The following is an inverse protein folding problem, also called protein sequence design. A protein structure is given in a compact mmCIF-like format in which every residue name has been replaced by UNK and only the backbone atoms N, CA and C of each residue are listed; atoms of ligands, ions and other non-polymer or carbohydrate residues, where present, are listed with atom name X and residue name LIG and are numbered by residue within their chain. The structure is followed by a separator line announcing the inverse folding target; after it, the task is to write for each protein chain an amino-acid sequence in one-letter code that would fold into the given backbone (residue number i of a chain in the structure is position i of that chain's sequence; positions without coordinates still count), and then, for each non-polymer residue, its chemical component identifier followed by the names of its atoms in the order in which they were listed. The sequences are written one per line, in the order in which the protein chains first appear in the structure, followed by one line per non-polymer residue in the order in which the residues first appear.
data_IF_208656946019
#
_entry.id   IF_208656946019
#
_cell.length_a   1.000
_cell.length_b   1.000
_cell.length_c   1.000
_cell.angle_alpha   90.00
_cell.angle_beta   90.00
_cell.angle_gamma   90.00
#
_symmetry.space_group_name_H-M   'P 1'
#
loop_
_entity.id
_entity.type
_entity.pdbx_description
1 polymer ?
#
# COMPACT_ATOMS: atom_id res chain seq x y z
N UNK A 1 -9.81 12.15 27.91
CA UNK A 1 -10.67 11.44 29.27
C UNK A 1 -12.33 11.61 28.82
N UNK A 2 -13.06 10.51 28.11
CA UNK A 2 -14.67 11.20 28.17
C UNK A 2 -15.07 10.53 29.65
N UNK A 3 -16.06 11.32 30.17
CA UNK A 3 -16.82 10.66 31.28
C UNK A 3 -18.20 10.59 30.83
N UNK A 4 -18.83 9.72 30.94
CA UNK A 4 -20.20 8.70 30.84
C UNK A 4 -20.64 9.64 31.71
N UNK A 5 -22.21 9.62 31.92
CA UNK A 5 -23.35 10.27 32.62
C UNK A 5 -24.84 9.05 32.48
N UNK A 6 -25.16 8.32 33.12
CA UNK A 6 -26.09 7.38 32.62
C UNK A 6 -26.99 8.16 33.34
N UNK A 7 -28.46 8.51 32.53
CA UNK A 7 -29.80 8.81 32.90
C UNK A 7 -30.75 7.90 32.92
N UNK A 8 -31.42 7.40 34.22
CA UNK A 8 -32.27 6.49 33.69
C UNK A 8 -33.73 7.29 33.41
N UNK A 9 -34.40 6.92 32.16
CA UNK A 9 -35.46 7.78 32.09
C UNK A 9 -36.65 6.51 31.50
N UNK A 10 -37.10 6.14 32.53
CA UNK A 10 -38.44 4.90 31.82
C UNK A 10 -38.02 3.35 32.10
N UNK A 11 -37.01 3.08 32.85
CA UNK A 11 -36.88 1.91 32.37
C UNK A 11 -36.18 1.31 31.77
N UNK A 12 -35.66 2.44 30.74
CA UNK A 12 -34.58 1.57 29.83
C UNK A 12 -33.43 2.41 29.87
N UNK A 13 -31.93 1.80 30.11
CA UNK A 13 -30.85 2.40 30.19
C UNK A 13 -29.93 3.31 28.60
N UNK A 14 -30.11 4.75 28.61
CA UNK A 14 -30.01 5.54 27.39
C UNK A 14 -28.69 5.85 27.36
N UNK A 15 -27.53 5.55 26.75
CA UNK A 15 -25.89 6.44 27.00
C UNK A 15 -26.16 8.01 25.79
N UNK A 16 -26.48 9.11 26.82
CA UNK A 16 -26.08 9.97 26.27
C UNK A 16 -24.63 10.62 26.56
N UNK A 17 -23.92 10.90 25.47
CA UNK A 17 -22.86 11.87 25.36
C UNK A 17 -22.74 13.12 25.64
N UNK A 18 -22.43 13.91 26.61
CA UNK A 18 -22.69 15.13 26.83
C UNK A 18 -21.20 15.63 26.23
N UNK A 19 -21.39 17.19 25.74
CA UNK A 19 -20.44 17.45 25.13
C UNK A 19 -20.08 18.46 26.54
N UNK A 20 -18.35 18.44 26.36
CA UNK A 20 -17.58 19.61 27.26
C UNK A 20 -18.17 21.12 26.52
N UNK A 21 -18.70 22.33 27.63
CA UNK A 21 -18.57 23.50 26.97
C UNK A 21 -17.20 24.21 26.81
N UNK A 22 -17.06 24.41 25.24
CA UNK A 22 -15.84 25.12 25.35
C UNK A 22 -14.09 24.54 23.87
N UNK A 23 -15.18 23.34 23.62
CA UNK A 23 -15.07 22.73 22.12
C UNK A 23 -15.98 24.07 21.03
N UNK A 24 -15.64 24.89 20.98
CA UNK A 24 -16.42 25.89 19.90
C UNK A 24 -15.83 24.31 18.31
N UNK A 25 -17.74 24.05 17.58
CA UNK A 25 -18.06 22.98 16.77
C UNK A 25 -17.87 24.29 15.83
N UNK A 26 -16.75 24.18 14.96
CA UNK A 26 -16.68 24.74 13.36
C UNK A 26 -17.95 24.10 13.00
N UNK A 27 -18.56 25.33 12.18
CA UNK A 27 -20.06 25.14 11.65
C UNK A 27 -19.56 24.68 10.32
N UNK A 28 -18.96 23.35 10.07
CA UNK A 28 -19.35 22.45 8.60
C UNK A 28 -20.62 23.00 8.03
N UNK A 29 -20.19 24.08 7.32
CA UNK A 29 -21.07 23.98 5.96
C UNK A 29 -21.14 22.93 4.94
N UNK A 30 -22.15 22.22 4.99
CA UNK A 30 -22.31 21.47 4.40
C UNK A 30 -22.57 21.63 3.31
N UNK A 31 -21.45 21.45 2.30
CA UNK A 31 -21.54 22.02 0.55
C UNK A 31 -21.80 20.31 0.23
N UNK A 32 -22.90 20.45 -0.12
CA UNK A 32 -22.80 19.06 -1.00
C UNK A 32 -22.09 18.59 -2.36
N UNK A 33 -21.12 18.01 -2.63
CA UNK A 33 -20.40 18.01 -3.16
C UNK A 33 -20.81 18.06 -4.91
N UNK A 34 -19.87 18.87 -5.61
CA UNK A 34 -20.61 18.05 -6.89
C UNK A 34 -20.06 17.05 -7.26
N UNK A 35 -20.72 15.77 -8.39
CA UNK A 35 -19.87 15.42 -8.78
C UNK A 35 -18.25 15.20 -9.13
N UNK A 36 -18.08 16.38 -9.76
CA UNK A 36 -16.83 16.98 -10.18
C UNK A 36 -16.29 16.98 -9.16
N UNK A 37 -16.60 17.95 -7.76
CA UNK A 37 -16.03 17.44 -6.61
C UNK A 37 -15.71 16.17 -5.80
N UNK A 38 -15.84 15.25 -6.10
CA UNK A 38 -16.13 13.74 -5.71
C UNK A 38 -14.58 13.09 -6.81
N UNK A 39 -14.80 13.30 -8.02
CA UNK A 39 -13.66 12.99 -8.69
C UNK A 39 -12.33 13.65 -8.20
N UNK A 40 -12.46 14.89 -7.73
CA UNK A 40 -11.03 15.14 -7.49
C UNK A 40 -10.82 14.82 -6.13
N UNK A 41 -11.31 14.31 -5.32
CA UNK A 41 -10.15 13.77 -3.92
C UNK A 41 -9.38 12.50 -4.48
N UNK A 42 -10.04 11.33 -5.92
CA UNK A 42 -9.28 10.62 -6.34
C UNK A 42 -8.36 10.95 -7.59
N UNK A 43 -7.78 12.46 -7.67
CA UNK A 43 -7.03 12.90 -8.62
C UNK A 43 -5.49 12.16 -8.29
N UNK A 44 -4.76 12.00 -8.49
CA UNK A 44 -3.13 12.09 -8.60
C UNK A 44 -2.55 12.64 -9.46
N UNK A 45 -3.26 13.46 -10.22
CA UNK A 45 -2.17 14.01 -11.37
C UNK A 45 -1.45 14.93 -11.29
N UNK A 46 -1.37 15.58 -9.92
CA UNK A 46 -0.24 15.80 -9.32
C UNK A 46 1.28 15.33 -8.82
N UNK A 47 0.79 13.72 -8.20
CA UNK A 47 1.57 12.89 -7.60
C UNK A 47 2.82 12.44 -8.37
N UNK A 48 3.99 12.50 -8.06
CA UNK A 48 4.58 11.85 -8.73
C UNK A 48 4.87 10.51 -7.43
N UNK A 49 4.81 9.53 -8.40
CA UNK A 49 4.65 7.88 -7.35
C UNK A 49 5.45 6.95 -8.28
N UNK A 50 6.65 6.80 -7.07
CA UNK A 50 7.52 5.97 -6.92
C UNK A 50 6.76 4.31 -6.41
N UNK A 51 7.04 3.39 -7.54
CA UNK A 51 6.14 2.01 -7.40
C UNK A 51 7.62 0.93 -7.35
N UNK A 52 8.39 0.84 -6.20
CA UNK A 52 8.90 -1.04 -6.05
C UNK A 52 8.24 -2.02 -6.77
N UNK A 53 9.31 -2.57 -6.95
CA UNK A 53 8.79 -4.12 -7.83
C UNK A 53 7.84 -3.54 -9.02
N UNK A 54 7.70 -2.33 -9.87
CA UNK A 54 7.14 -2.29 -10.81
C UNK A 54 7.24 -3.16 -12.24
N UNK A 55 7.78 -4.45 -12.15
CA UNK A 55 8.26 -4.87 -13.53
C UNK A 55 7.65 -5.66 -13.49
N UNK A 56 6.05 -6.38 -13.13
CA UNK A 56 5.43 -7.37 -12.80
C UNK A 56 4.44 -7.65 -11.74
N UNK A 57 3.00 -8.32 -12.09
CA UNK A 57 1.94 -8.17 -11.07
C UNK A 57 1.35 -7.16 -10.48
N UNK A 58 1.39 -7.03 -9.18
CA UNK A 58 0.70 -6.25 -8.56
C UNK A 58 1.39 -4.52 -8.84
N UNK A 59 2.57 -4.28 -8.73
CA UNK A 59 3.25 -3.14 -8.87
C UNK A 59 2.70 -2.86 -10.57
N UNK A 60 3.36 -4.03 -11.08
CA UNK A 60 2.66 -3.22 -12.96
C UNK A 60 1.26 -2.72 -12.94
N UNK A 61 0.11 -3.35 -12.75
CA UNK A 61 -0.71 -2.74 -12.38
C UNK A 61 -1.51 -1.75 -11.66
N UNK A 62 -0.36 -1.24 -10.67
CA UNK A 62 -0.40 -0.05 -9.76
C UNK A 62 0.22 1.22 -10.70
N UNK A 63 1.36 1.16 -11.03
CA UNK A 63 1.76 1.58 -12.03
C UNK A 63 0.83 2.10 -13.08
N UNK A 64 -0.20 1.41 -13.60
CA UNK A 64 -1.03 1.40 -15.14
C UNK A 64 -2.24 2.50 -14.46
N UNK A 65 -3.03 1.71 -13.33
CA UNK A 65 -4.01 2.54 -12.77
C UNK A 65 -3.44 3.67 -12.63
N UNK A 66 -2.72 4.02 -11.65
CA UNK A 66 -2.21 5.08 -11.25
C UNK A 66 -1.90 6.61 -12.23
N UNK A 67 -1.08 5.93 -13.22
CA UNK A 67 -0.73 6.69 -14.58
C UNK A 67 -2.17 7.06 -15.65
N UNK A 68 -2.68 6.04 -15.58
CA UNK A 68 -4.36 6.39 -16.26
C UNK A 68 -5.22 7.59 -15.53
N UNK A 69 -4.87 7.47 -14.37
CA UNK A 69 -5.76 8.59 -13.33
C UNK A 69 -4.51 10.25 -13.30
N UNK A 70 -3.91 9.94 -14.28
CA UNK A 70 -2.58 11.55 -14.58
C UNK A 70 -1.71 11.31 -13.80
N UNK A 71 -0.65 10.38 -12.96
CA UNK A 71 -0.25 10.70 -12.19
C UNK A 71 1.48 10.48 -12.79
N UNK A 72 2.60 11.02 -12.53
CA UNK A 72 4.01 11.25 -12.78
C UNK A 72 4.57 9.53 -12.17
N UNK A 73 4.69 8.65 -12.73
CA UNK A 73 4.81 7.09 -12.04
C UNK A 73 6.56 7.09 -12.32
N UNK A 74 7.02 6.70 -11.39
CA UNK A 74 8.54 5.82 -11.58
C UNK A 74 8.66 4.53 -11.04
N UNK A 75 8.60 4.02 -12.27
CA UNK A 75 8.80 2.16 -12.36
C UNK A 75 10.46 1.62 -11.56
N UNK A 76 10.54 1.29 -10.29
CA UNK A 76 11.23 0.94 -9.96
C UNK A 76 11.03 -1.04 -9.83
N UNK A 77 12.29 -1.17 -10.33
CA UNK A 77 13.06 -2.61 -10.02
C UNK A 77 13.95 -2.93 -10.38
N UNK A 78 14.68 -4.21 -10.21
CA UNK A 78 16.10 -4.64 -11.29
C UNK A 78 15.92 -5.02 -12.24
N UNK A 79 14.92 -5.51 -13.07
CA UNK A 79 14.73 -5.98 -14.73
C UNK A 79 14.24 -4.77 -15.39
N UNK A 80 15.28 -4.20 -15.55
CA UNK A 80 14.98 -2.61 -16.52
C UNK A 80 14.26 -2.97 -18.14
N UNK A 81 14.29 -4.27 -18.86
CA UNK A 81 13.66 -4.20 -20.13
C UNK A 81 12.45 -4.71 -19.76
N UNK A 82 11.60 -4.94 -18.58
CA UNK A 82 10.12 -5.16 -18.33
C UNK A 82 9.98 -4.11 -17.92
N UNK A 83 10.44 -3.20 -17.54
CA UNK A 83 10.25 -1.52 -16.84
C UNK A 83 10.31 -1.07 -18.02
N UNK A 84 11.23 -0.61 -18.63
CA UNK A 84 11.36 0.05 -20.53
C UNK A 84 10.43 -0.28 -21.11
N UNK A 85 9.63 -1.58 -20.88
CA UNK A 85 8.49 -1.84 -21.59
C UNK A 85 7.14 -1.25 -20.96
N UNK A 86 6.82 -1.12 -19.89
CA UNK A 86 5.95 -0.69 -18.86
C UNK A 86 5.87 0.78 -19.50
N UNK A 87 7.15 1.34 -18.86
CA UNK A 87 7.05 2.81 -19.25
C UNK A 87 6.68 3.20 -20.40
N UNK A 88 7.07 2.60 -21.89
CA UNK A 88 6.68 2.24 -23.38
C UNK A 88 5.39 2.36 -22.89
N UNK A 89 5.00 0.99 -22.95
CA UNK A 89 2.85 0.99 -23.08
C UNK A 89 2.53 2.45 -22.18
N UNK A 90 2.32 3.06 -21.09
CA UNK A 90 2.38 3.88 -20.32
C UNK A 90 2.34 5.15 -21.00
N UNK A 91 3.40 5.54 -21.69
CA UNK A 91 3.34 6.73 -22.44
C UNK A 91 3.20 6.45 -23.61
N UNK A 92 2.65 5.64 -24.71
CA UNK A 92 2.15 5.32 -26.29
C UNK A 92 0.87 5.55 -25.52
N UNK A 93 -0.23 5.61 -24.27
CA UNK A 93 -1.31 6.06 -23.42
C UNK A 93 -0.70 7.62 -23.05
N UNK A 94 -0.09 8.31 -23.30
CA UNK A 94 -0.39 9.73 -23.34
C UNK A 94 0.31 10.15 -21.83
N UNK A 95 0.25 8.86 -20.42
CA UNK A 95 1.23 8.79 -19.47
C UNK A 95 2.24 9.23 -18.80
N UNK A 96 2.62 10.00 -18.04
CA UNK A 96 3.74 10.20 -17.90
C UNK A 96 5.47 9.28 -16.63
N UNK A 97 6.04 8.21 -17.66
CA UNK A 97 6.79 7.01 -16.86
C UNK A 97 8.23 7.27 -17.19
N UNK A 98 8.84 6.89 -16.17
CA UNK A 98 10.48 6.90 -16.08
C UNK A 98 11.04 5.58 -14.96
N UNK A 99 11.73 4.57 -15.96
CA UNK A 99 12.29 3.26 -15.47
C UNK A 99 13.24 3.65 -14.94
N UNK A 100 13.54 3.13 -13.66
CA UNK A 100 14.38 3.31 -12.69
C UNK A 100 15.23 1.99 -12.21
N UNK A 101 16.50 1.86 -12.53
CA UNK A 101 16.74 0.88 -11.67
C UNK A 101 17.47 0.55 -10.21
N UNK A 102 16.64 -0.13 -9.12
CA UNK A 102 16.26 0.07 -7.92
C UNK A 102 16.60 -1.63 -6.98
N UNK A 103 17.30 -1.66 -6.59
CA UNK A 103 17.13 -3.09 -5.99
C UNK A 103 17.07 -2.35 -4.42
N UNK A 104 15.61 -2.87 -3.36
CA UNK A 104 15.41 -2.92 -2.14
C UNK A 104 16.12 -3.23 -1.15
N UNK A 105 17.39 -4.00 -1.59
CA UNK A 105 17.92 -4.82 -0.11
C UNK A 105 19.58 -4.02 -0.43
N UNK A 106 19.56 -3.11 -1.08
CA UNK A 106 21.03 -2.16 -1.35
C UNK A 106 20.58 -1.09 -0.92
N UNK A 107 21.00 -0.23 0.27
CA UNK A 107 20.48 1.36 0.59
C UNK A 107 20.95 2.30 -0.39
N UNK A 108 22.44 1.75 -0.72
CA UNK A 108 22.66 2.67 -2.08
C UNK A 108 21.63 2.86 -3.19
N UNK A 109 21.08 1.68 -3.73
CA UNK A 109 20.38 1.61 -5.12
C UNK A 109 19.21 2.45 -4.68
N UNK A 110 18.83 2.43 -3.59
CA UNK A 110 17.59 3.14 -3.75
C UNK A 110 17.77 4.15 -3.19
N UNK A 111 18.92 5.28 -3.15
CA UNK A 111 19.01 6.83 -2.31
C UNK A 111 19.33 6.95 -4.63
N UNK A 112 20.24 6.36 -5.10
CA UNK A 112 20.40 6.48 -6.47
C UNK A 112 19.02 6.31 -7.42
N UNK A 113 18.02 5.28 -6.92
CA UNK A 113 16.71 5.28 -7.51
C UNK A 113 15.71 6.63 -7.37
N UNK A 114 16.26 6.87 -6.23
CA UNK A 114 15.40 8.47 -6.05
C UNK A 114 15.96 9.54 -6.23
N UNK A 115 17.32 9.43 -6.75
CA UNK A 115 18.09 10.75 -7.34
C UNK A 115 17.61 10.53 -9.18
N UNK A 116 17.54 9.59 -9.53
CA UNK A 116 16.99 9.27 -10.56
C UNK A 116 15.68 9.93 -11.20
N UNK A 117 14.77 9.17 -9.94
CA UNK A 117 13.53 9.70 -9.62
C UNK A 117 12.97 11.00 -10.18
N UNK A 118 13.53 11.93 -9.38
CA UNK A 118 13.71 13.03 -8.71
C UNK A 118 14.11 13.95 -9.87
N UNK A 119 15.22 13.59 -10.78
CA UNK A 119 16.18 14.05 -11.92
C UNK A 119 15.17 14.43 -12.97
N UNK A 120 14.07 13.20 -13.04
CA UNK A 120 13.19 13.01 -14.24
C UNK A 120 11.61 13.58 -14.19
N UNK A 121 11.40 13.30 -12.58
CA UNK A 121 10.05 13.96 -13.03
C UNK A 121 9.64 15.34 -11.73
N UNK A 122 10.42 15.35 -11.11
CA UNK A 122 10.69 15.66 -9.91
C UNK A 122 10.25 15.41 -8.53
N UNK A 123 10.15 15.48 -7.50
CA UNK A 123 10.17 15.69 -6.49
C UNK A 123 9.10 14.25 -6.16
N UNK A 124 9.73 13.01 -5.57
CA UNK A 124 8.35 11.73 -5.24
C UNK A 124 7.67 12.20 -3.93
N UNK A 125 6.31 12.19 -3.92
CA UNK A 125 5.36 12.96 -3.06
C UNK A 125 4.92 11.31 -2.21
N UNK A 126 4.57 10.47 -3.82
CA UNK A 126 3.80 9.41 -2.89
C UNK A 126 5.08 7.74 -3.16
N UNK A 127 5.17 7.43 -1.88
CA UNK A 127 5.90 5.43 -3.00
C UNK A 127 4.84 4.46 -2.41
N UNK A 128 4.67 3.93 -3.03
CA UNK A 128 4.24 2.31 -3.27
C UNK A 128 5.39 2.10 -2.91
N UNK A 129 5.58 0.76 -1.87
CA UNK A 129 6.19 -0.29 -1.41
C UNK A 129 5.43 -1.33 -1.59
N UNK A 130 5.63 -2.12 -2.88
CA UNK A 130 5.48 -3.20 -3.51
C UNK A 130 6.57 -4.18 -3.32
N UNK A 131 7.99 -3.82 -3.61
CA UNK A 131 8.60 -5.00 -4.07
C UNK A 131 8.42 -6.31 -2.70
N UNK A 132 8.47 -7.34 -3.40
CA UNK A 132 8.63 -8.29 -2.45
C UNK A 132 8.41 -9.91 -3.01
N UNK A 133 8.96 -10.80 -2.10
CA UNK A 133 9.49 -11.95 -2.71
C UNK A 133 8.89 -13.05 -1.46
N UNK A 134 8.60 -14.08 -2.18
CA UNK A 134 8.35 -15.33 -0.83
C UNK A 134 9.03 -16.74 -1.59
N UNK A 135 9.17 -17.19 -0.29
CA UNK A 135 10.03 -18.60 -0.64
C UNK A 135 9.00 -19.40 -0.07
N UNK A 136 8.57 -20.79 -0.42
CA UNK A 136 7.98 -21.86 -0.44
C UNK A 136 8.81 -23.31 0.11
N UNK A 137 8.64 -23.32 1.09
CA UNK A 137 9.67 -23.86 2.20
C UNK A 137 8.62 -24.45 3.57
N UNK A 138 8.79 -25.74 4.24
CA UNK A 138 8.50 -25.88 5.43
C UNK A 138 9.27 -25.37 6.36
N UNK A 139 8.91 -24.63 7.86
CA UNK A 139 9.57 -24.20 8.51
C UNK A 139 11.10 -24.88 8.76
N UNK A 140 11.05 -26.13 9.24
CA UNK A 140 12.59 -27.16 9.27
C UNK A 140 13.31 -26.98 8.27
N UNK A 141 13.03 -26.72 6.61
CA UNK A 141 13.69 -26.46 5.54
C UNK A 141 14.33 -25.12 5.07
N UNK A 142 13.94 -24.30 5.77
CA UNK A 142 13.67 -23.07 5.32
C UNK A 142 15.33 -22.91 5.83
N UNK A 143 16.61 -22.40 4.72
CA UNK A 143 17.76 -21.69 5.64
C UNK A 143 17.69 -20.29 6.09
N UNK A 144 18.83 -20.00 6.35
CA UNK A 144 19.27 -18.76 6.49
C UNK A 144 19.29 -17.61 5.62
N UNK A 145 19.67 -17.85 4.65
CA UNK A 145 19.51 -17.54 2.91
C UNK A 145 18.36 -17.41 2.59
N UNK A 146 17.35 -18.47 2.78
CA UNK A 146 15.87 -18.11 2.42
C UNK A 146 15.08 -16.70 3.32
N UNK A 147 15.37 -16.92 4.81
CA UNK A 147 14.86 -15.76 5.49
C UNK A 147 15.44 -14.60 5.46
N UNK A 148 16.90 -14.59 4.81
CA UNK A 148 17.34 -13.06 4.77
C UNK A 148 17.04 -12.37 3.27
N UNK A 149 16.73 -13.36 2.18
CA UNK A 149 16.18 -12.67 1.05
C UNK A 149 14.82 -12.41 1.33
N UNK A 150 14.18 -13.16 2.15
CA UNK A 150 12.39 -12.50 1.85
C UNK A 150 12.86 -11.77 2.85
N UNK A 151 13.21 -11.32 4.29
CA UNK A 151 13.16 -10.24 5.14
C UNK A 151 14.10 -9.22 4.16
N UNK A 152 14.97 -9.12 3.95
CA UNK A 152 15.92 -8.49 2.95
C UNK A 152 14.98 -7.59 2.42
N UNK A 153 13.83 -8.02 1.39
CA UNK A 153 13.40 -8.04 0.50
C UNK A 153 12.24 -7.30 0.75
N UNK A 154 11.25 -8.00 1.57
CA UNK A 154 9.92 -7.61 1.77
C UNK A 154 9.91 -6.35 3.13
N UNK A 155 10.86 -6.62 4.35
CA UNK A 155 10.56 -5.70 5.35
C UNK A 155 11.70 -4.94 5.46
N UNK A 156 12.99 -5.27 5.51
CA UNK A 156 14.06 -4.13 5.99
C UNK A 156 13.95 -3.10 4.55
N UNK A 157 13.96 -3.71 3.33
CA UNK A 157 14.02 -2.78 1.67
C UNK A 157 12.90 -2.00 2.04
N UNK A 158 11.40 -2.21 2.17
CA UNK A 158 10.45 -1.63 2.54
C UNK A 158 10.71 -0.64 3.98
N UNK A 159 11.10 -0.59 4.89
CA UNK A 159 11.21 -0.04 5.86
C UNK A 159 12.53 1.29 5.05
N UNK A 160 13.50 0.78 4.88
CA UNK A 160 14.74 1.91 4.25
C UNK A 160 13.63 2.71 3.00
N UNK A 161 13.49 1.90 2.17
CA UNK A 161 12.41 2.85 1.23
C UNK A 161 11.71 4.13 1.64
N UNK A 162 11.06 3.36 2.50
CA UNK A 162 10.52 4.55 3.17
C UNK A 162 10.58 5.14 3.91
N UNK A 163 11.82 5.51 4.74
CA UNK A 163 12.39 6.37 5.96
C UNK A 163 13.34 7.39 4.42
N UNK A 164 13.91 6.73 3.42
CA UNK A 164 14.47 7.61 2.29
C UNK A 164 13.40 8.77 1.95
N UNK A 165 12.66 7.90 1.47
CA UNK A 165 11.22 8.83 0.65
C UNK A 165 10.64 10.20 1.92
N UNK A 166 10.85 9.59 2.96
CA UNK A 166 10.03 10.50 4.39
C UNK A 166 11.01 11.44 4.19
N UNK A 167 12.84 11.33 4.21
CA UNK A 167 13.97 12.24 4.17
C UNK A 167 13.66 13.18 3.13
N UNK A 168 13.13 12.90 1.72
CA UNK A 168 13.34 13.39 0.66
C UNK A 168 11.91 14.62 0.43
N UNK A 169 10.98 14.11 0.71
CA UNK A 169 9.91 14.86 1.47
C UNK A 169 9.62 15.70 2.63
N UNK A 170 10.29 15.53 3.70
CA UNK A 170 10.93 16.81 4.49
C UNK A 170 11.50 17.43 3.65
N UNK A 171 12.84 17.09 3.08
CA UNK A 171 13.93 18.69 2.64
C UNK A 171 13.36 19.17 1.43
N UNK A 172 11.96 18.87 0.68
CA UNK A 172 11.44 19.35 -0.54
C UNK A 172 10.51 19.65 0.33
N UNK A 173 10.18 20.01 1.50
CA UNK A 173 8.67 20.32 1.90
C UNK A 173 7.56 20.04 1.07
N UNK A 174 7.64 18.20 0.73
CA UNK A 174 6.04 18.24 0.31
C UNK A 174 5.22 17.21 1.30
N UNK A 175 3.99 17.72 1.11
CA UNK A 175 3.19 16.78 2.52
C UNK A 175 3.31 15.48 1.25
N UNK A 176 3.64 14.21 2.08
CA UNK A 176 3.96 12.80 1.70
C UNK A 176 3.04 11.68 2.01
N UNK A 177 2.89 10.54 1.33
CA UNK A 177 2.02 9.49 1.41
C UNK A 177 3.08 8.40 1.21
N UNK A 178 2.89 7.52 1.56
CA UNK A 178 3.69 6.08 1.71
C UNK A 178 2.64 4.73 1.80
N UNK A 179 2.61 3.86 1.14
CA UNK A 179 1.50 2.92 0.84
C UNK A 179 2.24 1.79 0.84
N UNK A 180 2.53 1.23 1.82
CA UNK A 180 3.32 -0.30 2.37
C UNK A 180 2.20 -1.49 1.48
N UNK A 181 2.86 -2.02 0.80
CA UNK A 181 2.01 -4.02 0.06
C UNK A 181 2.43 -4.58 1.35
N UNK A 182 0.87 -4.66 2.34
CA UNK A 182 0.96 -5.89 3.28
C UNK A 182 0.47 -7.08 2.70
N UNK A 183 -0.01 -8.04 3.31
CA UNK A 183 -0.95 -9.34 2.69
C UNK A 183 -2.14 -9.74 4.05
N UNK A 184 -2.94 -10.18 3.26
CA UNK A 184 -3.79 -11.07 4.63
C UNK A 184 -2.59 -12.24 5.56
N UNK A 185 -1.53 -12.42 4.76
CA UNK A 185 -0.83 -13.08 5.76
C UNK A 185 0.40 -12.81 6.86
N UNK A 186 -0.02 -11.09 6.81
CA UNK A 186 0.26 -10.05 7.62
C UNK A 186 -0.71 -10.42 9.00
N UNK A 187 -2.06 -11.29 8.91
CA UNK A 187 -3.09 -11.41 9.88
C UNK A 187 -3.09 -12.82 9.82
N UNK A 188 -3.28 -13.56 9.08
CA UNK A 188 -3.63 -15.12 9.38
C UNK A 188 -2.07 -16.15 8.97
N UNK A 189 -2.71 -16.94 8.64
CA UNK A 189 -1.52 -17.94 8.41
C UNK A 189 -2.00 -18.89 7.19
N UNK A 190 -0.30 -19.44 6.44
CA UNK A 190 -0.57 -20.77 5.27
C UNK A 190 0.65 -21.09 5.95
N UNK A 191 0.82 -22.83 5.46
CA UNK A 191 1.71 -23.54 6.12
C UNK A 191 2.81 -23.08 4.63
N UNK A 192 4.34 -23.24 4.74
CA UNK A 192 5.26 -23.23 3.60
C UNK A 192 5.45 -21.91 3.80
N UNK A 193 5.24 -20.87 3.89
CA UNK A 193 5.35 -19.51 3.79
C UNK A 193 5.58 -18.46 4.77
N UNK A 194 6.50 -19.30 6.41
CA UNK A 194 6.45 -18.48 8.07
C UNK A 194 7.58 -16.99 7.24
N UNK A 195 8.64 -17.16 6.69
CA UNK A 195 9.25 -15.92 6.60
C UNK A 195 8.46 -14.75 5.95
N UNK A 196 8.05 -15.03 4.80
CA UNK A 196 6.75 -14.28 4.15
C UNK A 196 5.37 -13.44 5.15
N UNK A 197 5.12 -14.21 5.71
CA UNK A 197 3.96 -14.40 6.86
C UNK A 197 4.60 -13.21 7.85
N UNK A 198 5.70 -13.32 8.95
CA UNK A 198 6.48 -12.78 9.25
C UNK A 198 6.75 -11.48 8.82
N UNK A 199 7.66 -11.30 8.02
CA UNK A 199 7.50 -9.82 6.89
C UNK A 199 6.69 -9.54 6.80
N UNK A 200 5.14 -9.59 6.21
CA UNK A 200 4.22 -8.87 5.90
C UNK A 200 3.67 -8.43 7.80
N UNK A 201 3.14 -9.35 8.83
CA UNK A 201 3.14 -9.10 10.02
C UNK A 201 4.21 -7.87 10.73
N UNK A 202 5.47 -7.71 10.21
CA UNK A 202 6.27 -6.49 10.42
C UNK A 202 6.03 -5.48 9.73
N UNK A 203 5.44 -5.44 8.12
CA UNK A 203 4.98 -4.94 7.25
C UNK A 203 4.11 -3.67 7.85
N UNK A 204 2.69 -4.31 8.53
CA UNK A 204 1.86 -3.81 9.09
C UNK A 204 2.18 -2.90 10.56
N UNK A 205 3.49 -3.81 11.05
CA UNK A 205 4.14 -2.69 12.53
C UNK A 205 4.33 -2.03 12.10
N UNK A 206 5.16 -1.68 11.04
CA UNK A 206 5.98 -0.85 10.65
C UNK A 206 5.01 0.11 9.73
N UNK A 207 4.36 0.32 9.42
CA UNK A 207 3.42 0.62 8.88
C UNK A 207 2.93 1.77 9.95
N UNK A 208 2.36 1.28 11.29
CA UNK A 208 1.85 2.14 12.13
C UNK A 208 3.18 2.95 12.73
N UNK A 209 4.10 2.14 13.25
CA UNK A 209 5.14 3.04 13.73
C UNK A 209 5.82 4.13 12.65
N UNK A 210 5.70 4.23 11.50
CA UNK A 210 6.71 5.38 10.40
C UNK A 210 5.34 6.18 10.84
N UNK A 211 4.04 5.61 10.55
CA UNK A 211 2.48 6.71 10.85
C UNK A 211 2.95 7.42 12.13
N UNK A 212 3.37 7.25 13.25
CA UNK A 212 3.29 8.07 13.84
C UNK A 212 3.77 8.66 14.27
N UNK A 213 5.40 8.56 13.79
CA UNK A 213 7.02 9.35 13.93
C UNK A 213 7.21 9.63 12.69
N UNK A 214 5.84 9.81 11.10
CA UNK A 214 5.89 10.96 10.52
C UNK A 214 4.82 11.70 10.06
N UNK A 215 3.85 11.76 10.77
CA UNK A 215 2.72 12.54 10.90
C UNK A 215 3.22 14.06 11.13
N UNK A 216 3.78 14.47 12.18
CA UNK A 216 3.97 15.67 12.35
C UNK A 216 4.94 16.34 10.86
N UNK A 217 5.48 15.58 10.46
CA UNK A 217 5.87 16.10 9.33
C UNK A 217 4.90 16.12 8.10
N UNK A 218 3.52 16.09 8.38
CA UNK A 218 2.53 15.68 7.08
C UNK A 218 2.71 14.01 6.06
N UNK A 219 3.36 13.61 6.17
CA UNK A 219 3.26 12.47 5.71
C UNK A 219 2.92 11.25 6.54
N UNK A 220 2.16 10.39 5.66
CA UNK A 220 1.06 9.97 5.61
C UNK A 220 1.42 8.52 6.08
N UNK A 221 1.41 7.42 6.23
CA UNK A 221 1.58 6.30 5.95
C UNK A 221 1.15 4.78 6.40
N UNK A 222 0.06 4.23 5.10
CA UNK A 222 -0.79 3.45 5.27
C UNK A 222 -0.48 2.33 4.56
N UNK A 223 -1.20 0.79 4.98
CA UNK A 223 -0.93 -0.32 4.35
C UNK A 223 -1.96 -0.75 3.74
N UNK A 224 -1.92 -1.34 2.05
CA UNK A 224 -3.04 -2.35 1.52
C UNK A 224 -2.38 -3.55 2.03
N UNK A 225 -3.66 -4.82 2.25
CA UNK A 225 -3.42 -6.30 2.46
C UNK A 225 -4.42 -7.12 1.82
N UNK A 226 -3.79 -7.41 0.52
CA UNK A 226 -4.52 -8.16 -0.47
C UNK A 226 -4.84 -9.31 -0.30
N UNK A 227 -5.34 -9.83 -0.55
CA UNK A 227 -5.86 -11.48 -0.33
C UNK A 227 -5.19 -12.38 -1.63
N UNK A 228 -5.62 -13.30 -1.53
CA UNK A 228 -5.32 -14.01 -2.81
C UNK A 228 -5.61 -13.70 -4.23
N UNK A 229 -4.60 -13.10 -5.03
CA UNK A 229 -5.07 -11.95 -6.29
C UNK A 229 -4.63 -13.09 -7.46
N UNK A 230 -4.94 -13.63 -8.82
CA UNK A 230 -4.64 -14.21 -9.60
C UNK A 230 -3.65 -13.16 -10.51
N UNK A 231 -2.37 -13.48 -10.64
CA UNK A 231 -1.21 -12.92 -11.04
C UNK A 231 -0.27 -13.64 -12.19
N UNK A 232 0.16 -12.63 -13.33
CA UNK A 232 0.87 -13.93 -14.16
C UNK A 232 1.58 -14.44 -13.51
N UNK A 233 1.92 -14.37 -12.15
CA UNK A 233 3.14 -15.34 -11.40
C UNK A 233 2.73 -16.62 -11.12
N UNK A 234 0.95 -16.72 -10.61
CA UNK A 234 0.53 -17.66 -10.03
C UNK A 234 -0.33 -17.98 -10.13
N UNK A 235 -0.87 -17.76 -11.55
CA UNK A 235 -2.04 -18.45 -12.33
C UNK A 235 -2.03 -20.19 -12.68
N UNK A 236 -1.51 -20.59 -12.48
CA UNK A 236 -1.01 -22.04 -12.66
C UNK A 236 -1.46 -22.28 -11.23
N UNK A 237 -1.10 -21.92 -10.30
CA UNK A 237 -1.47 -22.47 -8.77
C UNK A 237 -3.12 -22.75 -8.59
N UNK A 238 -3.93 -21.92 -9.43
CA UNK A 238 -5.18 -22.36 -8.76
C UNK A 238 -6.29 -23.19 -9.32
N UNK A 239 -5.71 -23.38 -10.32
CA UNK A 239 -5.90 -24.98 -11.02
C UNK A 239 -5.85 -26.23 -10.63
N UNK A 240 -5.29 -25.89 -9.23
CA UNK A 240 -4.72 -27.33 -8.45
C UNK A 240 -5.83 -27.58 -7.59
N UNK A 241 -5.90 -28.93 -7.02
CA UNK A 241 -7.05 -29.23 -6.30
C UNK A 241 -6.40 -28.13 -4.50
N UNK A 242 -5.47 -27.97 -4.42
CA UNK A 242 -4.69 -26.97 -3.20
C UNK A 242 -5.26 -25.83 -3.95
N UNK A 243 -5.64 -25.22 -4.66
CA UNK A 243 -5.82 -23.94 -5.10
C UNK A 243 -7.62 -24.11 -4.85
N UNK A 244 -8.27 -25.48 -5.17
CA UNK A 244 -9.46 -25.01 -5.41
C UNK A 244 -9.87 -25.44 -3.70
N UNK A 245 -8.93 -25.87 -2.96
CA UNK A 245 -9.72 -25.61 -1.36
C UNK A 245 -9.24 -24.32 -0.34
N UNK A 246 -8.34 -23.63 -1.52
CA UNK A 246 -7.92 -22.30 -0.92
C UNK A 246 -9.00 -21.35 -1.27
N UNK A 247 -9.42 -21.09 -2.59
CA UNK A 247 -10.70 -20.68 -3.07
C UNK A 247 -12.37 -20.91 -2.30
N UNK A 248 -12.32 -21.95 -1.48
CA UNK A 248 -13.73 -22.74 -0.83
C UNK A 248 -13.11 -21.87 0.38
N UNK A 249 -12.44 -21.07 0.93
CA UNK A 249 -11.96 -20.56 2.22
C UNK A 249 -12.34 -19.24 1.77
N UNK A 250 -11.91 -18.49 0.58
CA UNK A 250 -12.47 -17.14 0.75
C UNK A 250 -14.20 -16.93 0.78
N UNK A 251 -14.88 -16.07 1.19
CA UNK A 251 -15.95 -15.64 1.53
C UNK A 251 -16.89 -15.50 -0.03
N UNK A 252 -16.03 -14.61 -0.91
CA UNK A 252 -16.51 -14.29 -1.97
C UNK A 252 -16.23 -15.61 -3.60
N UNK A 253 -15.86 -16.56 -2.76
CA UNK A 253 -15.81 -18.15 -3.49
C UNK A 253 -15.21 -18.19 -4.81
N UNK A 254 -13.83 -16.91 -4.67
CA UNK A 254 -12.87 -16.30 -6.48
C UNK A 254 -11.96 -15.95 -5.81
N UNK A 255 -11.03 -16.34 -6.66
CA UNK A 255 -9.80 -15.84 -6.39
C UNK A 255 -9.81 -13.97 -6.89
N UNK A 256 -9.29 -12.86 -6.50
CA UNK A 256 -9.30 -11.64 -6.53
C UNK A 256 -8.54 -11.14 -8.09
N UNK A 257 -9.01 -10.53 -9.08
CA UNK A 257 -7.95 -9.71 -9.78
C UNK A 257 -7.23 -8.98 -9.55
N UNK A 258 -5.96 -8.84 -10.59
CA UNK A 258 -5.34 -7.24 -9.87
C UNK A 258 -5.85 -6.19 -10.03
N UNK A 259 -7.45 -6.01 -10.31
CA UNK A 259 -8.06 -4.77 -10.58
C UNK A 259 -9.12 -4.74 -9.62
N UNK A 260 -9.52 -5.62 -8.80
CA UNK A 260 -9.93 -5.66 -7.47
C UNK A 260 -9.30 -5.05 -6.41
N UNK A 261 -7.76 -4.14 -6.53
CA UNK A 261 -7.23 -3.57 -5.69
C UNK A 261 -7.50 -1.89 -6.61
N UNK A 262 -7.38 -1.78 -7.38
CA UNK A 262 -7.90 -0.50 -8.39
C UNK A 262 -7.83 0.75 -7.42
N UNK A 263 -9.50 0.06 -6.88
CA UNK A 263 -10.10 1.40 -6.17
C UNK A 263 -9.47 1.34 -4.59
N UNK A 264 -8.76 0.78 -4.00
CA UNK A 264 -7.92 0.60 -2.58
C UNK A 264 -6.86 1.26 -3.34
N UNK A 265 -6.06 1.39 -4.06
CA UNK A 265 -4.37 2.06 -4.30
C UNK A 265 -5.11 3.49 -4.59
N UNK A 266 -5.68 3.75 -5.02
CA UNK A 266 -6.31 5.08 -5.44
C UNK A 266 -6.75 5.95 -4.41
N UNK A 267 -7.64 4.92 -3.55
CA UNK A 267 -8.24 5.71 -1.99
C UNK A 267 -6.69 6.22 -1.32
N UNK A 268 -5.58 5.05 -1.28
CA UNK A 268 -4.95 5.53 -0.22
C UNK A 268 -3.52 6.34 -0.88
N UNK A 269 -3.22 6.28 -2.04
CA UNK A 269 -2.66 7.37 -3.23
C UNK A 269 -3.01 8.51 -2.78
N UNK A 270 -4.20 8.74 -3.23
CA UNK A 270 -5.17 9.68 -3.30
C UNK A 270 -5.53 11.05 -1.79
N UNK A 271 -5.67 11.98 -1.90
CA UNK A 271 -6.18 12.79 -1.13
C UNK A 271 -7.61 12.54 -0.76
N UNK A 272 -8.23 11.22 -0.73
CA UNK A 272 -9.29 10.34 -0.31
C UNK A 272 -9.02 10.17 1.28
N UNK A 273 -7.85 9.81 1.08
CA UNK A 273 -7.60 8.69 2.50
C UNK A 273 -6.07 10.07 3.24
N UNK A 274 -6.76 11.23 2.79
CA UNK A 274 -6.02 12.87 3.89
C UNK A 274 -5.94 12.36 5.39
N UNK A 275 -6.96 11.70 6.12
CA UNK A 275 -7.34 11.24 6.95
C UNK A 275 -6.89 10.39 7.45
N UNK A 276 -6.08 9.84 6.89
CA UNK A 276 -5.86 8.20 6.57
C UNK A 276 -4.30 8.02 7.57
N UNK A 277 -3.40 7.65 8.70
CA UNK A 277 -2.61 7.32 8.71
C UNK A 277 -2.38 5.99 9.90
N UNK A 278 -1.23 4.92 9.40
CA UNK A 278 -1.00 3.57 10.38
C UNK A 278 -2.60 3.00 9.92
N UNK A 279 -3.16 3.14 9.29
CA UNK A 279 -4.42 1.99 8.48
C UNK A 279 -4.06 1.33 7.89
N UNK A 280 -4.52 0.35 7.89
CA UNK A 280 -4.16 -1.04 7.13
C UNK A 280 -5.65 -1.25 6.20
N UNK A 281 -5.58 -1.03 4.97
CA UNK A 281 -7.10 -1.92 3.98
C UNK A 281 -6.65 -2.94 3.49
N UNK A 282 -7.70 -3.86 4.28
CA UNK A 282 -7.48 -5.35 3.80
C UNK A 282 -8.48 -5.52 2.64
N UNK A 283 -8.16 -5.74 1.76
CA UNK A 283 -9.22 -6.40 -0.03
C UNK A 283 -8.92 -7.78 -0.25
N UNK A 284 -9.71 -8.60 0.03
CA UNK A 284 -9.62 -10.46 -0.13
C UNK A 284 -10.22 -11.14 0.27
N UNK A 285 -11.51 -10.46 -0.64
CA UNK A 285 -12.89 -11.51 -0.96
C UNK A 285 -12.96 -11.83 0.71
N UNK A 286 -12.97 -11.28 1.51
CA UNK A 286 -13.75 -11.94 2.97
C UNK A 286 -13.13 -13.62 3.83
N UNK A 287 -11.81 -13.38 3.06
CA UNK A 287 -10.45 -14.46 3.50
C UNK A 287 -10.26 -14.64 4.95
N UNK A 288 -10.08 -13.88 5.39
CA UNK A 288 -9.65 -13.45 6.95
C UNK A 288 -11.15 -13.83 7.63
N UNK A 289 -11.95 -14.22 7.21
CA UNK A 289 -13.43 -13.98 8.10
C UNK A 289 -13.71 -15.74 8.36
N UNK A 290 -13.30 -16.67 7.78
CA UNK A 290 -13.16 -17.73 8.24
C UNK A 290 -11.81 -18.76 8.63
#
# INVERSE_FOLDING_TARGET
MWQFRVKEIGGARRFAIAARPGITRAKSKGNAMSANAMSGIFDVSKETILITGASQGLGRQFARVLSAHGAAVVLAARQMGKLESLQKEITDKGGRAVAVSMDVTDNASIAQAFDAAEAALGPVSVLINNAGIAVEKMAIDQTEADWDAVIGANLKGAYFAATEAARRMIAHKVEGNIVNIASVLGFGLTKAVSPYAISKAGIVQATRALALELAAHRIRVNALAPGYIDTDINHAAWDTPVGEKLVKRIAQRRVGHESDLDGAILLLASQASRYMTGSTVTVDGGFLLN
#
